data_IF_686429010111
#
_entry.id   IF_686429010111
#
_cell.length_a   1.000
_cell.length_b   1.000
_cell.length_c   1.000
_cell.angle_alpha   90.00
_cell.angle_beta   90.00
_cell.angle_gamma   90.00
#
_symmetry.space_group_name_H-M   'P 1'
#
loop_
_entity.id
_entity.type
_entity.pdbx_description
1 polymer ?
#
# COMPACT_ATOMS: atom_id res chain seq x y z
N UNK A 1 12.47 5.51 8.23
CA UNK A 1 11.52 5.33 7.89
C UNK A 1 10.69 6.38 6.74
N UNK A 2 10.50 7.51 7.37
CA UNK A 2 10.02 8.37 6.17
C UNK A 2 10.82 8.32 5.10
N UNK A 3 12.14 8.07 4.81
CA UNK A 3 12.82 8.51 4.01
C UNK A 3 12.62 7.53 2.76
N UNK A 4 12.67 6.00 3.38
CA UNK A 4 12.10 5.23 2.49
C UNK A 4 10.30 5.28 2.08
N UNK A 5 9.19 5.54 3.08
CA UNK A 5 8.49 5.48 2.35
C UNK A 5 8.37 6.57 1.12
N UNK A 6 8.62 7.82 1.91
CA UNK A 6 9.02 8.56 0.18
C UNK A 6 9.19 8.60 -0.90
N UNK A 7 10.63 7.64 -0.63
CA UNK A 7 10.81 6.81 -1.84
C UNK A 7 10.60 5.98 -2.87
N UNK A 8 9.88 5.16 -1.90
CA UNK A 8 9.22 4.10 -2.19
C UNK A 8 7.88 4.65 -2.79
N UNK A 9 7.39 5.74 -2.71
CA UNK A 9 6.11 6.11 -3.05
C UNK A 9 6.22 6.97 -4.20
N UNK A 10 7.15 7.58 -4.32
CA UNK A 10 7.79 8.42 -5.74
C UNK A 10 8.21 7.53 -7.04
N UNK A 11 8.77 6.59 -6.69
CA UNK A 11 9.54 5.19 -7.29
C UNK A 11 8.41 5.01 -8.06
N UNK A 12 7.30 4.47 -6.96
CA UNK A 12 5.96 3.87 -7.54
C UNK A 12 5.17 4.69 -8.89
N UNK A 13 5.07 5.88 -8.17
CA UNK A 13 4.25 6.98 -9.07
C UNK A 13 4.87 7.30 -10.27
N UNK A 14 6.01 7.03 -10.44
CA UNK A 14 6.77 7.55 -11.74
C UNK A 14 7.14 6.30 -12.62
N UNK A 15 7.42 5.26 -11.79
CA UNK A 15 7.96 3.93 -12.95
C UNK A 15 6.92 2.74 -12.41
N UNK A 16 5.95 2.86 -11.75
CA UNK A 16 5.23 2.19 -11.01
C UNK A 16 6.10 0.09 -10.82
N UNK A 17 7.17 0.56 -9.60
CA UNK A 17 8.87 -0.20 -9.54
C UNK A 17 8.27 -0.14 -8.11
N UNK A 18 8.83 -1.01 -7.51
CA UNK A 18 9.20 -0.84 -6.00
C UNK A 18 10.26 -1.11 -5.82
N UNK A 19 11.34 -0.40 -5.36
CA UNK A 19 12.44 -0.70 -5.39
C UNK A 19 12.75 -1.63 -3.77
N UNK A 20 14.24 -2.33 -4.15
CA UNK A 20 14.15 -3.44 -2.51
C UNK A 20 15.14 -2.88 -1.92
N UNK A 21 15.21 -3.50 -0.72
CA UNK A 21 15.66 -2.60 0.38
C UNK A 21 17.63 -2.41 0.16
N UNK A 22 18.00 -3.41 -0.82
CA UNK A 22 19.18 -3.16 -1.25
C UNK A 22 19.65 -1.88 -2.18
N UNK A 23 18.59 -1.47 -2.96
CA UNK A 23 18.83 -0.61 -3.64
C UNK A 23 18.87 0.99 -2.72
N UNK A 24 18.18 0.86 -2.02
CA UNK A 24 18.04 2.17 -1.16
C UNK A 24 19.32 1.99 -0.05
N UNK A 25 20.05 1.03 0.42
CA UNK A 25 20.93 0.91 1.40
C UNK A 25 20.29 1.15 2.66
N UNK A 26 19.46 0.45 3.22
CA UNK A 26 18.67 0.52 4.62
C UNK A 26 18.47 -0.92 5.09
N UNK A 27 18.30 -0.90 5.98
CA UNK A 27 17.99 -2.14 7.00
C UNK A 27 16.85 -2.93 7.01
N UNK A 28 16.93 -4.38 6.68
CA UNK A 28 15.33 -4.53 6.64
C UNK A 28 14.44 -4.33 7.61
N UNK A 29 14.41 -3.74 8.84
CA UNK A 29 13.59 -3.45 9.81
C UNK A 29 13.39 -1.86 9.13
N UNK A 30 13.56 -0.98 8.85
CA UNK A 30 13.45 0.22 8.13
C UNK A 30 12.66 0.01 6.60
N UNK A 31 12.80 -0.68 6.12
CA UNK A 31 12.76 -1.06 4.66
C UNK A 31 10.92 -1.65 5.01
N UNK A 32 10.67 -2.59 5.57
CA UNK A 32 9.40 -3.24 5.95
C UNK A 32 8.47 -2.13 6.92
N UNK A 33 9.33 -1.35 7.73
CA UNK A 33 8.04 -0.38 8.24
C UNK A 33 7.41 0.74 7.27
N UNK A 34 9.02 1.51 6.51
CA UNK A 34 8.46 1.81 5.36
C UNK A 34 7.57 1.32 4.32
N UNK A 35 7.09 0.21 3.89
CA UNK A 35 6.74 -1.08 3.49
C UNK A 35 5.26 -0.46 4.10
N UNK A 36 4.84 -0.29 5.08
CA UNK A 36 3.95 -0.70 6.26
C UNK A 36 3.32 0.89 5.58
N UNK A 37 3.80 1.99 5.72
CA UNK A 37 3.55 3.36 5.44
C UNK A 37 2.84 3.74 3.86
N UNK A 38 3.72 3.26 3.52
CA UNK A 38 3.78 3.08 1.96
C UNK A 38 2.16 2.67 1.62
N UNK A 39 1.40 1.57 2.33
CA UNK A 39 0.35 1.30 1.95
C UNK A 39 -0.70 2.10 2.27
N UNK A 40 -0.51 3.09 3.38
CA UNK A 40 -1.25 4.29 3.87
C UNK A 40 -1.25 5.20 2.17
N UNK A 41 -0.36 5.40 2.36
CA UNK A 41 0.05 6.37 0.89
C UNK A 41 -0.94 6.34 -0.59
N UNK A 42 -0.45 4.76 -0.67
CA UNK A 42 -1.06 4.44 -1.28
C UNK A 42 -3.07 4.56 -1.35
N UNK A 43 -3.15 3.89 -0.57
CA UNK A 43 -4.22 4.09 -0.12
C UNK A 43 -5.20 6.00 -0.48
N UNK A 44 -4.62 6.33 0.14
CA UNK A 44 -5.11 8.54 0.00
C UNK A 44 -4.87 8.58 -1.63
N UNK A 45 -3.53 8.12 -2.25
CA UNK A 45 -3.39 8.24 -3.72
C UNK A 45 -4.83 7.30 -4.54
N UNK A 46 -5.46 6.48 -4.10
CA UNK A 46 -6.01 5.41 -4.78
C UNK A 46 -7.67 6.09 -4.50
N UNK A 47 -8.09 6.75 -3.37
CA UNK A 47 -9.31 7.09 -2.76
C UNK A 47 -9.16 8.46 -3.90
N UNK A 48 -8.10 9.67 -4.20
CA UNK A 48 -8.03 10.63 -4.52
C UNK A 48 -8.09 10.26 -6.32
N UNK A 49 -7.76 9.22 -6.55
CA UNK A 49 -8.20 8.74 -8.26
C UNK A 49 -9.64 8.34 -8.38
N UNK A 50 -10.11 7.98 -7.57
CA UNK A 50 -11.64 7.24 -7.54
C UNK A 50 -12.53 8.87 -7.04
N UNK A 51 -12.21 10.04 -6.61
CA UNK A 51 -12.77 11.05 -6.56
C UNK A 51 -12.78 12.18 -7.84
N UNK A 52 -12.13 11.77 -8.65
CA UNK A 52 -11.29 12.26 -10.34
C UNK A 52 -11.86 11.34 -11.02
N UNK A 53 -12.65 10.35 -10.88
CA UNK A 53 -13.16 9.03 -11.83
C UNK A 53 -12.10 8.12 -12.33
N UNK A 54 -11.27 8.35 -12.05
CA UNK A 54 -9.87 7.44 -12.55
C UNK A 54 -10.26 6.28 -11.84
N UNK A 55 -11.49 5.50 -11.84
CA UNK A 55 -11.56 3.95 -11.19
C UNK A 55 -10.60 3.02 -11.35
N UNK A 56 -9.88 2.75 -12.79
CA UNK A 56 -9.16 1.60 -13.40
C UNK A 56 -7.59 1.95 -12.51
N UNK A 57 -6.80 3.09 -12.33
CA UNK A 57 -6.10 3.13 -11.78
C UNK A 57 -6.04 3.34 -10.37
N UNK A 58 -6.84 3.47 -9.78
CA UNK A 58 -7.69 2.92 -7.97
C UNK A 58 -7.37 1.51 -8.07
N UNK A 59 -8.10 0.92 -9.02
CA UNK A 59 -7.78 -0.29 -8.75
C UNK A 59 -6.45 -1.03 -9.01
N UNK A 60 -5.63 -0.89 -9.96
CA UNK A 60 -4.30 -0.93 -10.05
C UNK A 60 -3.52 -0.93 -8.62
N UNK A 61 -4.04 0.06 -7.78
CA UNK A 61 -3.38 0.56 -6.53
C UNK A 61 -3.89 -0.59 -5.50
N UNK A 62 -5.23 -0.94 -5.21
CA UNK A 62 -5.70 -1.85 -4.55
C UNK A 62 -5.19 -3.40 -4.56
N UNK A 63 -4.88 -3.77 -6.09
CA UNK A 63 -4.39 -4.92 -6.38
C UNK A 63 -2.82 -4.83 -5.76
N UNK A 64 -1.71 -3.64 -5.62
CA UNK A 64 -1.07 -3.75 -5.38
C UNK A 64 -0.51 -3.97 -4.00
N UNK A 65 -1.54 -3.08 -3.11
CA UNK A 65 -1.66 -3.22 -1.38
C UNK A 65 -2.01 -5.03 -1.42
N UNK A 66 -2.69 -5.22 -1.76
CA UNK A 66 -3.19 -7.16 -1.63
C UNK A 66 -2.04 -7.68 -2.11
N UNK A 67 -1.23 -7.49 -3.16
CA UNK A 67 -0.28 -8.22 -3.01
C UNK A 67 0.78 -7.85 -1.95
N UNK A 68 1.26 -6.64 -1.15
CA UNK A 68 2.22 -6.55 -0.55
C UNK A 68 1.44 -7.26 0.88
N UNK A 69 -0.11 -7.11 1.12
CA UNK A 69 -0.53 -7.73 2.30
C UNK A 69 -0.14 -9.02 2.32
N UNK A 70 -0.52 -10.04 0.78
CA UNK A 70 -0.12 -11.29 0.68
C UNK A 70 1.31 -11.60 1.27
N UNK A 71 2.27 -11.09 1.40
CA UNK A 71 3.82 -11.02 1.24
C UNK A 71 3.80 -10.78 2.70
N UNK A 72 3.46 -9.93 3.33
CA UNK A 72 3.28 -9.54 4.98
C UNK A 72 2.74 -10.86 5.87
N UNK A 73 1.81 -11.29 4.92
CA UNK A 73 0.95 -12.39 5.92
C UNK A 73 2.01 -13.87 6.13
N UNK A 74 3.47 -14.08 5.35
CA UNK A 74 4.03 -14.77 5.30
C UNK A 74 5.18 -14.79 6.21
N UNK A 75 5.24 -13.70 6.91
CA UNK A 75 6.29 -13.56 7.70
C UNK A 75 6.01 -13.80 9.35
N UNK A 76 6.55 -14.85 9.99
CA UNK A 76 6.51 -14.55 11.16
C UNK A 76 6.85 -13.75 11.73
N UNK A 77 6.24 -12.45 12.05
CA UNK A 77 6.26 -11.44 13.07
C UNK A 77 5.75 -11.86 14.41
N UNK A 78 6.86 -12.20 15.50
CA UNK A 78 5.83 -12.39 16.85
C UNK A 78 5.90 -11.14 17.09
N UNK A 79 6.62 -10.21 17.48
CA UNK A 79 6.36 -8.94 18.65
C UNK A 79 7.00 -7.65 17.67
N UNK A 80 7.02 -6.82 18.87
CA UNK A 80 7.22 -5.24 18.35
C UNK A 80 6.82 -4.20 17.30
N UNK A 81 7.22 -2.99 17.16
CA UNK A 81 6.61 -2.04 16.06
C UNK A 81 6.19 -2.67 14.86
N UNK A 82 6.79 -3.76 14.05
CA UNK A 82 6.72 -4.12 12.93
C UNK A 82 5.29 -4.78 12.26
N UNK A 83 5.24 -5.58 13.59
CA UNK A 83 3.71 -6.56 13.35
C UNK A 83 2.87 -5.33 13.87
N UNK A 84 3.11 -4.54 14.77
CA UNK A 84 2.03 -3.39 15.14
C UNK A 84 1.17 -2.61 13.93
N UNK A 85 2.36 -2.09 12.66
CA UNK A 85 2.45 -1.83 11.93
C UNK A 85 2.11 -2.63 10.62
N UNK A 86 2.30 -3.74 10.90
CA UNK A 86 1.44 -4.93 9.48
C UNK A 86 0.41 -4.89 9.61
N UNK A 87 -0.52 -4.60 10.65
CA UNK A 87 -1.69 -5.12 10.64
C UNK A 87 -2.43 -3.63 10.30
N UNK A 88 -1.62 -2.41 10.18
CA UNK A 88 -2.39 -1.48 9.44
C UNK A 88 -2.62 -1.71 7.95
N UNK A 89 -1.70 -2.61 7.28
CA UNK A 89 -1.87 -2.77 5.37
C UNK A 89 -3.29 -3.82 5.29
N UNK A 90 -3.53 -4.61 6.21
CA UNK A 90 -5.43 -5.34 6.52
C UNK A 90 -6.35 -4.35 6.20
N UNK A 91 -6.06 -3.35 7.39
CA UNK A 91 -7.30 -2.13 7.13
C UNK A 91 -7.35 -0.96 6.03
N UNK A 92 -6.27 -0.69 5.54
CA UNK A 92 -5.78 -0.14 4.43
C UNK A 92 -6.26 -0.87 2.95
N UNK A 93 -6.17 -2.31 3.04
CA UNK A 93 -6.73 -2.87 1.61
C UNK A 93 -8.13 -3.11 1.86
N UNK A 94 -9.09 -3.44 3.53
CA UNK A 94 -9.89 -3.73 3.50
C UNK A 94 -11.04 -2.21 2.98
N UNK A 95 -10.45 -1.18 3.39
CA UNK A 95 -11.35 0.13 2.84
C UNK A 95 -10.58 0.45 1.78
N UNK A 96 -10.21 -0.37 0.94
CA UNK A 96 -9.90 0.24 -0.38
C UNK A 96 -11.33 -0.86 -0.94
N UNK A 97 -11.22 -2.34 -0.57
CA UNK A 97 -12.49 -3.15 -1.28
C UNK A 97 -13.67 -2.49 -1.04
N UNK A 98 -14.11 -1.58 0.30
CA UNK A 98 -15.20 -1.35 0.58
C UNK A 98 -15.41 0.16 -0.21
N UNK A 99 -14.84 0.82 -0.51
CA UNK A 99 -14.86 2.09 -1.36
C UNK A 99 -14.92 1.60 -2.93
N UNK A 100 -14.11 0.56 -3.47
CA UNK A 100 -14.35 -0.50 -5.00
C UNK A 100 -15.73 -0.97 -4.72
N UNK A 101 -16.11 -1.68 -3.97
CA UNK A 101 -17.32 -1.76 -3.83
C UNK A 101 -18.85 -0.81 -3.72
N UNK A 102 -18.41 0.37 -3.09
CA UNK A 102 -19.30 1.08 -3.57
C UNK A 102 -19.38 2.09 -4.62
N UNK A 103 -18.05 2.47 -5.20
CA UNK A 103 -18.10 2.49 -6.84
C UNK A 103 -18.76 1.44 -7.18
N UNK A 104 -18.49 0.58 -7.76
CA UNK A 104 -18.97 -0.72 -8.35
C UNK A 104 -20.79 -0.75 -8.39
N UNK A 105 -20.88 -0.16 -7.12
CA UNK A 105 -22.50 -0.55 -7.23
C UNK A 105 -23.65 0.82 -8.03
N UNK A 106 -22.59 2.00 -6.97
CA UNK A 106 -23.51 3.13 -7.65
C UNK A 106 -23.33 3.40 -9.30
N UNK A 107 -22.75 2.52 -9.65
CA UNK A 107 -22.51 2.29 -11.36
C UNK A 107 -23.36 1.83 -11.90
N UNK A 108 -24.02 0.44 -11.00
CA UNK A 108 -24.92 -0.16 -11.12
C UNK A 108 -26.51 0.35 -10.85
N UNK A 109 -26.78 1.74 -10.70
CA UNK A 109 -27.78 2.52 -10.64
C UNK A 109 -27.74 3.06 -11.96
#
# INVERSE_FOLDING_TARGET
QEYVEAFLFFSFIKNKKIPTRKQLEVTTNDYLLGMCDLTGELTRKAVNLIIKGKVKEAQKIKDVVEEIHGEFIKFDLRNGNLRKKSDSIKYNLKRLEEIMYDVKTKKLK
#
